data_IF_081354507238
#
_entry.id   IF_081354507238
#
_cell.length_a   1.000
_cell.length_b   1.000
_cell.length_c   1.000
_cell.angle_alpha   90.00
_cell.angle_beta   90.00
_cell.angle_gamma   90.00
#
_symmetry.space_group_name_H-M   'P 1'
#
loop_
_entity.id
_entity.type
_entity.pdbx_description
1 polymer ?
#
# COMPACT_ATOMS: atom_id res chain seq x y z
N UNK A 1 -25.60 -14.29 -23.63
CA UNK A 1 -25.80 -15.48 -24.07
C UNK A 1 -26.39 -15.07 -25.59
N UNK A 2 -25.73 -15.89 -26.65
CA UNK A 2 -26.36 -15.96 -28.00
C UNK A 2 -27.61 -16.52 -28.54
N UNK A 3 -28.02 -17.20 -26.86
CA UNK A 3 -29.42 -18.17 -27.85
C UNK A 3 -30.19 -17.82 -26.42
N UNK A 4 -30.78 -16.50 -26.69
CA UNK A 4 -32.03 -16.25 -25.68
C UNK A 4 -32.81 -17.28 -25.09
N UNK A 5 -33.05 -18.70 -25.98
CA UNK A 5 -34.04 -19.37 -25.93
C UNK A 5 -33.53 -20.06 -24.66
N UNK A 6 -32.28 -20.07 -24.20
CA UNK A 6 -31.79 -20.59 -22.85
C UNK A 6 -32.70 -20.84 -21.38
N UNK A 7 -32.89 -19.71 -21.52
CA UNK A 7 -33.36 -18.53 -20.27
C UNK A 7 -32.62 -18.79 -18.77
N UNK A 8 -31.51 -19.37 -19.29
CA UNK A 8 -30.27 -19.24 -18.05
C UNK A 8 -29.75 -18.44 -17.59
N UNK A 9 -30.16 -17.73 -15.94
CA UNK A 9 -29.24 -16.02 -15.69
C UNK A 9 -27.59 -16.63 -15.21
N UNK A 10 -26.97 -16.07 -15.24
CA UNK A 10 -25.44 -16.61 -14.38
C UNK A 10 -25.42 -15.14 -13.18
N UNK A 11 -25.64 -15.41 -11.95
CA UNK A 11 -25.11 -14.36 -11.10
C UNK A 11 -24.07 -14.91 -10.13
N UNK A 12 -22.60 -13.73 -10.29
CA UNK A 12 -21.98 -14.45 -9.12
C UNK A 12 -21.63 -13.02 -8.61
N UNK A 13 -20.62 -13.37 -7.63
CA UNK A 13 -20.37 -12.22 -5.73
C UNK A 13 -18.84 -12.28 -6.06
N UNK A 14 -18.66 -11.12 -6.05
CA UNK A 14 -16.54 -11.50 -5.92
C UNK A 14 -16.48 -9.66 -4.96
N UNK A 15 -15.19 -10.29 -4.11
CA UNK A 15 -14.76 -8.62 -3.45
C UNK A 15 -13.81 -8.09 -4.46
N UNK A 16 -13.52 -8.63 -5.56
CA UNK A 16 -13.03 -8.09 -6.88
C UNK A 16 -13.72 -7.79 -7.85
N UNK A 17 -13.02 -6.75 -8.43
CA UNK A 17 -13.91 -6.89 -10.41
C UNK A 17 -13.16 -7.70 -11.01
N UNK A 18 -14.30 -8.40 -12.13
CA UNK A 18 -13.73 -9.23 -12.61
C UNK A 18 -12.06 -8.80 -13.62
N UNK A 19 -12.13 -7.82 -14.09
CA UNK A 19 -11.00 -7.02 -14.50
C UNK A 19 -9.74 -7.61 -13.71
N UNK A 20 -10.12 -7.05 -12.79
CA UNK A 20 -8.70 -7.53 -11.59
C UNK A 20 -8.31 -8.86 -11.38
N UNK A 21 -9.23 -9.52 -11.60
CA UNK A 21 -9.22 -11.36 -11.47
C UNK A 21 -8.76 -11.46 -12.73
N UNK A 22 -8.69 -11.27 -13.89
CA UNK A 22 -8.42 -11.71 -14.92
C UNK A 22 -7.05 -10.99 -15.19
N UNK A 23 -6.65 -10.20 -14.92
CA UNK A 23 -5.01 -9.30 -14.82
C UNK A 23 -4.27 -10.58 -14.00
N UNK A 24 -4.87 -10.68 -12.72
CA UNK A 24 -4.34 -11.85 -11.86
C UNK A 24 -3.68 -13.25 -12.21
N UNK A 25 -4.77 -13.60 -13.16
CA UNK A 25 -4.53 -15.18 -13.78
C UNK A 25 -3.87 -15.30 -15.11
N UNK A 26 -3.74 -13.87 -15.52
CA UNK A 26 -2.70 -14.07 -16.75
C UNK A 26 -3.21 -14.78 -18.05
N UNK A 27 -4.62 -14.86 -17.95
CA UNK A 27 -5.43 -15.68 -18.91
C UNK A 27 -5.75 -14.58 -20.06
N UNK A 28 -6.26 -15.20 -20.83
CA UNK A 28 -7.12 -14.01 -21.97
C UNK A 28 -8.70 -14.26 -21.98
N UNK A 29 -9.12 -14.07 -20.92
CA UNK A 29 -10.49 -14.21 -20.42
C UNK A 29 -10.67 -12.73 -20.73
N UNK A 30 -12.14 -12.59 -20.89
CA UNK A 30 -12.80 -11.71 -21.68
C UNK A 30 -14.20 -11.26 -21.01
N UNK A 31 -14.49 -12.25 -19.81
CA UNK A 31 -15.44 -12.42 -18.84
C UNK A 31 -15.67 -10.92 -18.39
N UNK A 32 -14.91 -10.73 -17.88
CA UNK A 32 -15.08 -8.78 -17.38
C UNK A 32 -16.22 -7.91 -18.02
N UNK A 33 -16.29 -8.11 -19.98
CA UNK A 33 -17.10 -7.35 -20.30
C UNK A 33 -18.57 -8.21 -20.83
N UNK A 34 -18.49 -9.14 -19.94
CA UNK A 34 -20.02 -10.15 -20.65
C UNK A 34 -20.31 -10.02 -19.44
N UNK A 35 -20.34 -9.94 -18.22
CA UNK A 35 -21.04 -9.49 -17.27
C UNK A 35 -21.47 -8.19 -16.85
N UNK A 36 -23.01 -7.58 -16.61
CA UNK A 36 -23.20 -6.86 -16.07
C UNK A 36 -23.29 -6.76 -14.73
N UNK A 37 -22.38 -5.57 -14.56
CA UNK A 37 -21.57 -5.33 -12.68
C UNK A 37 -23.04 -4.11 -12.35
N UNK A 38 -22.72 -5.03 -10.91
CA UNK A 38 -23.67 -4.19 -9.65
C UNK A 38 -22.69 -4.02 -8.28
N UNK A 39 -22.52 -2.53 -8.26
CA UNK A 39 -21.37 -2.74 -6.91
C UNK A 39 -22.51 -2.79 -5.50
N UNK A 40 -21.76 -3.27 -4.32
CA UNK A 40 -22.80 -2.99 -3.24
C UNK A 40 -22.23 -2.08 -2.31
N UNK A 41 -22.50 -1.03 -2.46
CA UNK A 41 -21.92 0.01 -1.70
C UNK A 41 -22.22 -0.29 0.03
N UNK A 42 -21.70 0.91 0.66
CA UNK A 42 -22.83 1.01 1.91
C UNK A 42 -23.94 1.18 1.90
N UNK A 43 -24.62 1.51 3.36
CA UNK A 43 -25.96 2.02 3.62
C UNK A 43 -25.42 3.20 2.79
N UNK A 44 -26.93 3.89 1.95
CA UNK A 44 -27.06 5.03 2.02
C UNK A 44 -28.01 5.78 3.33
N UNK A 45 -28.83 6.86 3.13
CA UNK A 45 -29.40 7.52 4.03
C UNK A 45 -30.79 6.30 4.59
N UNK A 46 -31.52 6.34 3.07
CA UNK A 46 -33.19 5.34 3.55
C UNK A 46 -32.47 4.05 4.23
N UNK A 47 -31.25 3.56 3.42
CA UNK A 47 -31.01 2.38 4.46
C UNK A 47 -30.76 2.54 5.62
N UNK A 48 -30.16 3.02 5.83
CA UNK A 48 -29.76 3.68 7.40
C UNK A 48 -31.05 3.50 8.41
N UNK A 49 -32.09 4.79 7.74
CA UNK A 49 -33.62 4.69 8.54
C UNK A 49 -33.94 3.40 8.71
N UNK A 50 -34.06 2.65 7.44
CA UNK A 50 -34.74 1.23 7.92
C UNK A 50 -33.80 -0.15 8.63
N UNK A 51 -32.84 0.15 8.65
CA UNK A 51 -31.81 -0.37 9.45
C UNK A 51 -31.91 0.31 11.37
N UNK A 52 -31.95 1.18 11.71
CA UNK A 52 -32.80 1.89 13.17
C UNK A 52 -34.07 1.60 13.08
N UNK A 53 -34.82 1.79 11.94
CA UNK A 53 -36.34 1.26 12.35
C UNK A 53 -36.26 -0.33 12.71
N UNK A 54 -35.31 -1.17 12.35
CA UNK A 54 -35.85 -2.59 13.38
C UNK A 54 -35.05 -2.55 14.47
N UNK A 55 -34.12 -1.67 14.72
CA UNK A 55 -33.88 -1.52 16.26
C UNK A 55 -34.92 -1.33 17.42
N UNK A 56 -35.84 -0.26 16.53
CA UNK A 56 -36.99 0.46 17.76
C UNK A 56 -38.27 -0.72 17.51
N UNK A 57 -38.37 -1.91 16.65
CA UNK A 57 -38.92 -2.78 16.49
C UNK A 57 -39.25 -3.85 17.71
N UNK A 58 -38.03 -3.88 18.70
CA UNK A 58 -37.55 -4.75 19.80
C UNK A 58 -37.69 -4.11 20.49
N UNK A 59 -38.40 -2.56 20.86
CA UNK A 59 -38.32 -1.87 22.02
C UNK A 59 -36.85 -0.73 22.44
N UNK A 60 -35.71 -0.89 21.38
CA UNK A 60 -35.02 0.23 21.60
C UNK A 60 -34.91 1.55 20.44
N UNK A 61 -35.08 2.45 21.17
CA UNK A 61 -35.60 3.73 21.03
C UNK A 61 -34.14 4.37 21.25
N UNK A 62 -33.32 4.67 19.65
CA UNK A 62 -32.10 5.29 19.66
C UNK A 62 -32.32 6.73 19.56
N UNK A 63 -31.92 7.51 20.39
CA UNK A 63 -31.69 9.17 20.26
C UNK A 63 -30.57 9.57 19.45
N UNK A 64 -30.86 10.40 18.28
CA UNK A 64 -30.17 10.89 17.74
C UNK A 64 -28.22 10.74 17.62
N UNK A 65 -27.81 11.31 19.46
CA UNK A 65 -26.83 10.80 20.13
C UNK A 65 -26.25 9.34 19.60
N UNK A 66 -27.03 8.32 20.08
CA UNK A 66 -26.76 6.61 20.46
C UNK A 66 -26.06 6.51 18.40
N UNK A 67 -27.17 6.74 17.63
CA UNK A 67 -27.20 7.03 16.18
C UNK A 67 -25.62 7.25 15.96
N UNK A 68 -25.90 8.59 15.98
CA UNK A 68 -24.19 9.25 16.34
C UNK A 68 -22.84 8.51 16.22
N UNK A 69 -22.98 7.44 17.61
CA UNK A 69 -21.79 6.82 18.09
C UNK A 69 -21.79 5.46 17.44
N UNK A 70 -22.98 4.89 16.83
CA UNK A 70 -23.12 3.59 15.55
C UNK A 70 -22.36 4.11 14.55
N UNK A 71 -22.46 5.31 14.07
CA UNK A 71 -22.18 5.26 12.98
C UNK A 71 -20.78 5.95 12.95
N UNK A 72 -20.59 6.58 14.38
CA UNK A 72 -18.44 6.24 14.16
C UNK A 72 -18.09 5.48 14.22
N UNK A 73 -18.34 4.25 14.68
CA UNK A 73 -17.95 2.45 14.51
C UNK A 73 -18.00 2.17 12.67
N UNK A 74 -18.91 2.44 13.05
CA UNK A 74 -19.66 1.70 11.20
C UNK A 74 -19.76 2.34 10.14
N UNK A 75 -20.34 3.55 10.50
CA UNK A 75 -20.26 4.26 8.52
C UNK A 75 -21.94 3.54 8.24
N UNK A 76 -22.06 3.69 7.48
CA UNK A 76 -23.19 2.74 6.34
C UNK A 76 -22.85 1.29 6.32
N UNK A 77 -21.74 0.69 6.76
CA UNK A 77 -21.26 -0.95 7.06
C UNK A 77 -22.36 -1.92 6.95
N UNK A 78 -22.35 -2.54 6.15
CA UNK A 78 -24.00 -3.73 6.48
C UNK A 78 -23.41 -4.54 7.23
N UNK A 79 -22.42 -5.25 7.21
CA UNK A 79 -21.71 -5.89 8.59
C UNK A 79 -21.26 -5.23 9.51
N UNK A 80 -20.91 -4.49 10.01
CA UNK A 80 -20.40 -4.08 10.68
C UNK A 80 -21.61 -3.39 11.45
N UNK A 81 -22.48 -2.56 10.66
CA UNK A 81 -23.81 -2.15 11.58
C UNK A 81 -24.60 -3.65 11.66
N UNK A 82 -24.21 -4.81 11.11
CA UNK A 82 -25.35 -5.75 12.35
C UNK A 82 -24.49 -6.71 12.84
N UNK A 83 -23.13 -6.32 13.06
CA UNK A 83 -21.87 -6.86 14.56
C UNK A 83 -22.80 -6.03 15.47
N UNK A 84 -22.53 -4.65 15.22
CA UNK A 84 -22.42 -3.91 16.12
C UNK A 84 -24.00 -3.69 16.60
N UNK A 85 -25.35 -3.71 16.04
CA UNK A 85 -26.87 -4.15 16.28
C UNK A 85 -26.95 -5.16 17.27
N UNK A 86 -26.79 -6.20 16.93
CA UNK A 86 -26.63 -7.53 17.27
C UNK A 86 -26.21 -7.41 19.05
N UNK A 87 -24.96 -6.60 19.43
CA UNK A 87 -24.08 -6.77 20.70
C UNK A 87 -24.95 -5.39 21.31
N UNK A 88 -25.45 -4.74 20.56
CA UNK A 88 -26.58 -3.80 21.47
C UNK A 88 -27.92 -4.43 22.11
N UNK A 89 -28.74 -5.16 21.15
CA UNK A 89 -29.89 -5.76 21.32
C UNK A 89 -29.31 -6.98 22.61
N UNK A 90 -28.12 -7.34 22.28
CA UNK A 90 -28.05 -8.47 23.66
C UNK A 90 -27.70 -7.71 25.01
N UNK A 91 -26.98 -6.42 24.72
CA UNK A 91 -26.29 -5.40 25.81
C UNK A 91 -27.72 -5.05 26.66
N UNK A 92 -28.80 -4.54 26.33
CA UNK A 92 -29.85 -4.29 26.20
C UNK A 92 -31.16 -5.30 26.98
N UNK A 93 -30.78 -6.46 26.34
CA UNK A 93 -31.64 -7.09 27.09
C UNK A 93 -30.62 -7.60 28.13
N UNK A 94 -29.57 -8.12 28.69
CA UNK A 94 -28.78 -8.20 30.03
C UNK A 94 -29.05 -7.17 30.56
N UNK A 95 -28.86 -5.75 30.42
CA UNK A 95 -29.02 -5.05 31.19
C UNK A 95 -30.58 -3.43 31.42
N UNK A 96 -31.18 -3.60 30.10
CA UNK A 96 -32.19 -2.55 30.03
C UNK A 96 -31.86 -1.47 29.45
N UNK A 97 -30.24 -1.45 29.73
CA UNK A 97 -29.51 -0.12 28.79
C UNK A 97 -29.01 -0.42 27.62
N UNK A 98 -29.30 0.40 26.72
CA UNK A 98 -28.01 0.70 25.39
C UNK A 98 -27.26 1.19 25.79
N UNK A 99 -25.70 0.81 25.57
CA UNK A 99 -24.46 1.20 25.59
C UNK A 99 -23.23 0.79 24.31
N UNK A 100 -23.40 1.73 23.62
CA UNK A 100 -22.61 1.24 22.38
C UNK A 100 -21.38 1.39 22.90
N UNK A 101 -20.58 2.15 23.70
CA UNK A 101 -19.14 1.86 23.69
C UNK A 101 -18.73 0.57 24.54
N UNK A 102 -19.78 -0.03 25.40
CA UNK A 102 -19.76 -1.14 25.88
C UNK A 102 -19.82 -2.27 24.85
N UNK A 103 -20.96 -2.34 23.70
CA UNK A 103 -21.30 -3.08 22.63
C UNK A 103 -19.50 -3.38 21.53
N UNK A 104 -19.25 -1.89 21.07
CA UNK A 104 -17.94 -1.80 20.74
C UNK A 104 -16.93 -2.47 21.09
N UNK A 105 -16.43 -3.01 22.65
CA UNK A 105 -15.44 -3.13 23.31
C UNK A 105 -15.96 -4.34 23.17
N UNK A 106 -16.86 -5.09 23.61
CA UNK A 106 -17.31 -6.37 23.50
C UNK A 106 -16.48 -7.26 21.94
N UNK A 107 -16.89 -6.34 21.30
CA UNK A 107 -17.23 -6.56 19.48
C UNK A 107 -15.36 -6.26 18.83
N UNK A 108 -14.14 -5.45 19.85
CA UNK A 108 -13.67 -4.65 19.26
C UNK A 108 -12.83 -5.59 18.38
N UNK A 109 -12.43 -6.72 18.78
CA UNK A 109 -11.42 -8.02 17.80
C UNK A 109 -11.75 -8.20 16.67
N UNK A 110 -13.20 -8.51 16.76
CA UNK A 110 -13.85 -8.45 15.29
C UNK A 110 -13.81 -7.68 14.64
N UNK A 111 -14.15 -6.23 15.03
CA UNK A 111 -13.82 -5.15 14.26
C UNK A 111 -12.27 -4.96 13.34
N UNK A 112 -11.60 -5.02 14.03
CA UNK A 112 -10.24 -5.00 13.73
C UNK A 112 -9.82 -6.08 13.02
N UNK A 113 -10.12 -7.38 13.10
CA UNK A 113 -9.76 -8.91 12.16
C UNK A 113 -10.99 -8.42 10.81
N UNK A 114 -12.06 -7.61 10.49
CA UNK A 114 -12.60 -7.41 9.77
C UNK A 114 -11.41 -6.39 8.86
N UNK A 115 -11.13 -4.88 9.97
CA UNK A 115 -10.46 -4.33 9.08
C UNK A 115 -9.06 -4.89 8.38
N UNK A 116 -8.13 -5.95 9.22
CA UNK A 116 -6.96 -6.18 8.93
C UNK A 116 -7.15 -7.40 7.44
N UNK A 117 -8.58 -7.64 7.04
CA UNK A 117 -9.21 -8.45 5.82
C UNK A 117 -9.07 -7.94 4.97
N UNK A 118 -10.09 -6.44 5.22
CA UNK A 118 -9.95 -5.35 4.16
C UNK A 118 -9.08 -5.01 3.21
N UNK A 119 -8.08 -4.45 4.54
CA UNK A 119 -6.35 -4.29 4.54
C UNK A 119 -5.71 -5.32 3.55
N UNK A 120 -6.35 -6.41 4.11
CA UNK A 120 -5.08 -7.62 3.15
C UNK A 120 -5.68 -8.04 1.90
N UNK A 121 -6.84 -7.64 1.13
CA UNK A 121 -7.61 -7.92 0.19
C UNK A 121 -6.85 -6.51 -0.90
N UNK A 122 -7.24 -5.09 0.11
CA UNK A 122 -6.74 -3.89 -0.68
C UNK A 122 -4.75 -3.96 -1.13
N UNK A 123 -4.22 -4.84 0.23
CA UNK A 123 -2.74 -4.80 -0.29
C UNK A 123 -2.41 -5.74 -1.58
N UNK A 124 -3.17 -6.96 -1.88
CA UNK A 124 -2.79 -8.25 -2.97
C UNK A 124 -3.57 -6.96 -4.35
N UNK A 125 -4.10 -5.92 -4.30
CA UNK A 125 -4.77 -5.43 -5.29
C UNK A 125 -3.64 -3.74 -6.11
N UNK A 126 -3.00 -3.85 -4.69
CA UNK A 126 -2.06 -2.94 -4.66
C UNK A 126 -2.59 -0.96 -4.41
N UNK A 127 -3.87 -1.31 -4.12
CA UNK A 127 -4.93 -0.70 -3.76
C UNK A 127 -4.91 0.16 -2.22
N UNK A 128 -4.33 -0.10 -1.49
CA UNK A 128 -3.98 0.08 -0.58
C UNK A 128 -2.96 1.24 0.08
N UNK A 129 -2.40 1.67 -0.69
CA UNK A 129 -1.05 2.76 -0.22
C UNK A 129 -2.19 3.74 -1.45
N UNK A 130 -3.04 3.48 -2.59
CA UNK A 130 -3.90 4.88 -2.88
C UNK A 130 -4.93 5.05 -2.22
N UNK A 131 -5.29 4.59 -1.38
CA UNK A 131 -6.78 4.79 -0.39
C UNK A 131 -5.37 5.58 0.90
N UNK A 132 -4.31 5.08 1.37
CA UNK A 132 -3.44 6.09 2.27
C UNK A 132 -3.48 7.66 1.66
N UNK A 133 -2.93 7.56 0.67
CA UNK A 133 -2.48 8.98 -0.36
C UNK A 133 -3.86 9.59 -0.44
N UNK A 134 -5.25 9.23 -0.72
CA UNK A 134 -6.32 9.60 -1.12
C UNK A 134 -6.51 10.71 0.24
N UNK A 135 -6.55 9.56 1.45
CA UNK A 135 -6.99 10.09 2.78
C UNK A 135 -6.68 10.96 3.22
N UNK A 136 -5.31 10.87 3.37
CA UNK A 136 -4.05 11.59 3.99
C UNK A 136 -2.95 12.81 3.45
N UNK A 137 -2.43 12.09 1.95
CA UNK A 137 -1.57 12.70 1.18
C UNK A 137 -0.45 11.85 1.85
N UNK A 138 0.71 12.60 1.13
CA UNK A 138 0.82 13.54 -0.23
C UNK A 138 0.35 12.13 -1.45
N UNK A 139 -0.56 12.62 -2.65
CA UNK A 139 -0.98 11.94 -3.53
C UNK A 139 0.67 11.93 -4.49
N UNK A 140 0.61 11.06 -4.73
CA UNK A 140 2.57 10.55 -5.36
C UNK A 140 2.20 9.87 -6.82
N UNK A 141 1.29 8.82 -6.56
CA UNK A 141 0.82 7.82 -7.86
C UNK A 141 -0.37 7.80 -8.02
N UNK A 142 -1.43 7.85 -6.41
CA UNK A 142 -2.97 7.65 -7.00
C UNK A 142 -3.98 8.57 -7.84
N UNK A 143 -4.61 8.16 -8.87
CA UNK A 143 -5.19 8.77 -10.09
C UNK A 143 -6.46 9.16 -9.70
N UNK A 144 -7.15 9.76 -9.98
CA UNK A 144 -8.60 9.68 -9.92
C UNK A 144 -9.53 8.32 -10.45
N UNK A 145 -9.37 7.46 -11.30
CA UNK A 145 -9.93 6.25 -11.20
C UNK A 145 -9.56 5.34 -10.26
N UNK A 146 -8.50 5.45 -9.09
CA UNK A 146 -8.26 5.13 -8.49
C UNK A 146 -9.09 5.32 -7.06
N UNK A 147 -9.68 6.57 -6.73
CA UNK A 147 -10.48 7.41 -5.78
C UNK A 147 -11.93 6.75 -6.18
N UNK A 148 -12.48 7.04 -7.90
CA UNK A 148 -13.76 6.51 -8.34
C UNK A 148 -13.71 4.58 -7.94
N UNK A 149 -13.02 3.91 -7.69
CA UNK A 149 -12.62 2.49 -7.93
C UNK A 149 -13.18 1.89 -6.24
N UNK A 150 -12.60 3.01 -5.77
CA UNK A 150 -12.72 2.65 -3.58
C UNK A 150 -13.93 3.54 -3.55
N UNK A 151 -14.10 4.68 -3.90
CA UNK A 151 -16.17 4.61 -3.92
C UNK A 151 -16.99 4.00 -4.29
N UNK A 152 -16.42 3.19 -5.82
CA UNK A 152 -17.28 2.13 -5.81
C UNK A 152 -17.55 0.75 -5.07
N UNK A 153 -15.99 0.67 -4.69
CA UNK A 153 -16.26 -0.17 -3.18
C UNK A 153 -16.82 0.09 -1.61
N UNK A 154 -17.48 1.20 -2.14
CA UNK A 154 -17.92 1.83 -0.69
C UNK A 154 -17.22 2.49 0.44
N UNK A 155 -15.32 2.08 0.04
CA UNK A 155 -14.79 2.31 0.77
C UNK A 155 -14.29 3.72 1.89
N UNK A 156 -14.58 4.68 0.41
CA UNK A 156 -14.27 6.53 0.50
C UNK A 156 -15.33 6.99 0.01
N UNK A 157 -15.87 7.72 0.28
CA UNK A 157 -17.25 8.66 -0.17
C UNK A 157 -16.26 10.43 -0.23
N UNK A 158 -16.80 10.94 -1.39
CA UNK A 158 -16.24 12.62 -1.79
C UNK A 158 -17.79 13.41 -1.15
N UNK A 159 -17.09 14.46 -0.19
CA UNK A 159 -18.12 15.43 0.14
C UNK A 159 -18.29 16.60 -1.28
N UNK A 160 -18.90 17.44 -1.15
CA UNK A 160 -19.64 18.35 -2.18
C UNK A 160 -18.25 19.50 -2.10
N UNK A 161 -17.19 19.72 -2.03
CA UNK A 161 -15.60 20.51 -1.82
C UNK A 161 -14.58 19.29 -2.26
N UNK A 162 -15.45 17.96 -2.66
CA UNK A 162 -14.12 17.42 -3.30
C UNK A 162 -13.18 16.46 -2.06
N UNK A 163 -13.08 16.41 -0.95
CA UNK A 163 -12.71 16.32 -0.08
C UNK A 163 -13.19 14.75 0.19
N UNK A 164 -12.04 13.41 0.35
CA UNK A 164 -12.20 12.18 0.65
C UNK A 164 -12.32 11.90 2.02
N UNK A 165 -13.50 11.01 2.43
CA UNK A 165 -13.27 10.44 3.76
C UNK A 165 -13.71 8.91 3.28
N UNK A 166 -13.11 8.20 4.51
CA UNK A 166 -13.43 7.15 4.87
C UNK A 166 -14.62 6.45 5.65
N UNK A 167 -15.35 5.47 4.92
CA UNK A 167 -17.03 4.98 5.15
C UNK A 167 -17.27 5.17 6.86
N UNK A 168 -16.26 5.17 7.83
CA UNK A 168 -16.63 5.72 9.35
C UNK A 168 -15.09 6.09 9.59
N UNK A 169 -15.46 7.07 10.70
CA UNK A 169 -14.31 7.86 11.68
C UNK A 169 -13.64 7.11 12.45
N UNK A 170 -14.09 5.89 12.65
CA UNK A 170 -13.53 4.99 13.58
C UNK A 170 -12.41 4.00 12.49
N UNK A 171 -12.63 3.63 11.31
CA UNK A 171 -12.04 2.99 10.01
C UNK A 171 -10.64 3.90 9.66
N UNK A 172 -11.46 5.54 9.34
CA UNK A 172 -10.49 6.41 9.23
C UNK A 172 -9.39 6.42 10.26
N UNK A 173 -9.73 6.47 11.74
CA UNK A 173 -8.80 6.66 12.70
C UNK A 173 -7.81 5.22 12.69
N UNK A 174 -8.22 4.09 12.37
CA UNK A 174 -7.53 2.58 11.94
C UNK A 174 -6.67 3.18 10.77
N UNK A 175 -6.79 3.37 9.65
CA UNK A 175 -5.93 3.81 8.49
C UNK A 175 -4.85 5.07 8.94
N UNK A 176 -5.13 5.85 9.61
CA UNK A 176 -4.42 6.49 10.22
C UNK A 176 -3.13 6.54 11.03
N UNK A 177 -3.82 4.75 11.61
CA UNK A 177 -2.52 4.43 12.52
C UNK A 177 -1.77 3.36 11.30
N UNK A 178 -2.37 3.28 11.00
CA UNK A 178 -1.30 2.16 9.72
C UNK A 178 -0.37 2.82 9.23
N UNK A 179 -1.47 4.04 8.83
CA UNK A 179 -0.22 5.22 7.80
C UNK A 179 0.69 5.52 8.57
N UNK A 180 0.60 5.64 9.53
CA UNK A 180 2.06 5.83 10.94
C UNK A 180 3.25 4.63 10.86
N UNK A 181 2.63 3.66 10.55
CA UNK A 181 3.03 2.13 10.39
C UNK A 181 3.46 1.97 9.30
N UNK A 182 3.64 2.83 7.94
CA UNK A 182 3.64 2.61 6.58
C UNK A 182 4.82 3.55 6.49
N UNK A 183 5.38 4.01 6.61
CA UNK A 183 5.89 5.61 7.08
C UNK A 183 7.56 4.86 6.02
N UNK A 184 7.71 3.52 5.70
CA UNK A 184 9.10 2.93 5.81
C UNK A 184 9.07 2.87 4.27
N UNK A 185 8.14 2.90 3.32
CA UNK A 185 8.45 2.02 1.90
C UNK A 185 8.64 3.57 0.84
N UNK A 186 7.95 4.72 1.48
CA UNK A 186 8.15 6.18 0.48
C UNK A 186 9.49 6.64 0.79
N UNK A 187 9.98 6.88 2.14
CA UNK A 187 11.31 6.84 2.64
C UNK A 187 12.22 5.60 2.49
N UNK A 188 12.25 4.37 1.70
CA UNK A 188 12.71 3.62 1.50
C UNK A 188 13.11 3.53 -0.38
N UNK A 189 12.02 4.12 -1.13
CA UNK A 189 11.94 4.62 -2.14
C UNK A 189 12.71 5.40 -2.56
N UNK A 190 12.22 7.01 -1.46
CA UNK A 190 13.60 8.14 -1.78
C UNK A 190 14.67 7.87 -1.85
N UNK A 191 15.12 6.46 -0.45
CA UNK A 191 16.66 6.57 -0.38
C UNK A 191 17.68 5.93 -1.61
N UNK A 192 16.37 4.74 -2.39
CA UNK A 192 17.16 4.01 -3.66
C UNK A 192 17.17 4.74 -4.25
N UNK A 193 16.52 5.67 -4.54
CA UNK A 193 16.25 6.40 -6.15
C UNK A 193 17.74 7.40 -5.89
N UNK A 194 17.94 8.12 -4.73
CA UNK A 194 19.31 8.88 -4.15
C UNK A 194 20.69 8.05 -4.60
N UNK A 195 20.37 7.08 -3.93
CA UNK A 195 21.63 6.27 -3.84
C UNK A 195 21.76 5.67 -5.19
N UNK A 196 20.81 5.19 -6.19
CA UNK A 196 21.36 5.46 -7.48
C UNK A 196 21.81 6.00 -8.40
N UNK A 197 21.15 7.37 -8.10
CA UNK A 197 21.40 8.94 -9.03
C UNK A 197 23.31 8.76 -8.58
N UNK A 198 23.14 8.84 -6.97
CA UNK A 198 24.77 9.46 -6.60
C UNK A 198 25.72 8.24 -7.25
N UNK A 199 25.27 6.89 -7.02
CA UNK A 199 26.55 5.89 -7.55
C UNK A 199 26.49 6.17 -9.52
N UNK A 200 25.40 6.14 -10.16
CA UNK A 200 25.40 6.55 -10.99
C UNK A 200 26.30 8.04 -11.68
N UNK A 201 26.49 9.19 -10.83
CA UNK A 201 27.04 10.58 -11.00
C UNK A 201 28.72 9.98 -10.94
N UNK A 202 29.09 9.62 -9.69
CA UNK A 202 30.52 8.99 -9.36
C UNK A 202 31.11 8.00 -10.01
N UNK A 203 29.98 6.98 -10.92
CA UNK A 203 30.30 6.05 -11.60
C UNK A 203 31.42 6.57 -13.40
N UNK A 204 29.97 7.86 -13.41
CA UNK A 204 30.30 8.58 -14.59
C UNK A 204 31.67 9.66 -14.47
N UNK A 205 31.58 10.40 -13.32
CA UNK A 205 32.79 11.04 -13.20
C UNK A 205 34.62 10.16 -13.39
N UNK A 206 34.18 8.80 -12.88
CA UNK A 206 35.30 8.34 -12.59
C UNK A 206 35.70 7.48 -13.77
N UNK A 207 34.76 6.98 -14.34
CA UNK A 207 34.98 5.69 -15.78
C UNK A 207 34.45 6.47 -17.02
N UNK A 208 33.36 7.54 -17.07
CA UNK A 208 32.89 8.25 -18.19
C UNK A 208 31.53 7.60 -18.59
N UNK A 209 30.95 7.61 -19.73
CA UNK A 209 29.82 6.67 -19.89
C UNK A 209 29.24 6.12 -19.79
N UNK A 210 30.66 5.14 -19.77
CA UNK A 210 30.82 3.26 -20.31
C UNK A 210 30.99 2.44 -19.18
N UNK A 211 30.77 3.11 -17.67
CA UNK A 211 31.08 3.14 -16.79
C UNK A 211 30.84 1.52 -16.08
N UNK A 212 29.68 1.47 -16.40
CA UNK A 212 29.41 0.02 -16.12
C UNK A 212 30.32 -1.08 -16.82
N UNK A 213 31.03 -1.12 -18.28
CA UNK A 213 31.61 -1.54 -18.93
C UNK A 213 33.37 -1.76 -18.06
N UNK A 214 33.27 -0.45 -17.87
CA UNK A 214 35.18 -0.20 -17.23
C UNK A 214 34.73 -0.99 -15.49
N UNK A 215 33.92 -0.77 -15.12
CA UNK A 215 33.66 -1.52 -14.02
C UNK A 215 33.58 -2.86 -14.18
N UNK A 216 33.51 -3.50 -14.65
CA UNK A 216 32.78 -4.87 -14.96
C UNK A 216 34.21 -5.43 -15.31
N UNK A 217 35.37 -4.53 -15.80
CA UNK A 217 36.67 -5.17 -16.22
C UNK A 217 37.60 -4.70 -15.13
N UNK A 218 37.47 -4.11 -14.10
CA UNK A 218 38.33 -3.90 -12.80
C UNK A 218 37.79 -4.67 -11.73
N UNK A 219 36.66 -5.08 -11.72
CA UNK A 219 35.61 -5.76 -10.46
C UNK A 219 34.83 -6.83 -11.10
N UNK A 220 35.45 -8.18 -11.62
CA UNK A 220 34.51 -8.78 -12.39
C UNK A 220 33.68 -9.77 -11.31
N UNK A 221 33.74 -9.48 -10.23
CA UNK A 221 32.90 -9.97 -9.04
C UNK A 221 31.52 -9.11 -9.32
N UNK A 222 30.95 -7.80 -9.68
CA UNK A 222 30.38 -7.47 -10.34
C UNK A 222 29.83 -7.63 -11.60
N UNK A 223 30.47 -8.44 -12.49
CA UNK A 223 30.08 -8.75 -13.51
C UNK A 223 28.54 -9.54 -13.89
N UNK A 224 28.53 -10.35 -12.81
CA UNK A 224 27.25 -11.38 -12.49
C UNK A 224 26.11 -10.46 -12.62
N UNK A 225 26.10 -9.34 -11.01
CA UNK A 225 25.19 -8.24 -11.07
C UNK A 225 24.78 -7.50 -12.41
N UNK A 226 25.46 -6.82 -13.10
CA UNK A 226 25.24 -6.84 -14.10
C UNK A 226 24.54 -7.26 -15.61
N UNK A 227 25.10 -8.38 -15.75
CA UNK A 227 24.76 -9.71 -16.34
C UNK A 227 22.61 -9.89 -16.18
N UNK A 228 22.51 -10.13 -14.80
CA UNK A 228 21.08 -10.54 -14.31
C UNK A 228 20.59 -8.57 -14.41
N UNK A 229 21.32 -7.66 -14.35
CA UNK A 229 20.48 -6.29 -14.82
C UNK A 229 19.93 -6.08 -16.18
N UNK A 230 21.09 -6.47 -17.13
CA UNK A 230 20.41 -7.14 -18.80
C UNK A 230 19.73 -8.01 -19.32
N UNK A 231 19.83 -8.89 -17.99
CA UNK A 231 18.78 -10.01 -18.40
C UNK A 231 17.28 -9.37 -18.22
N UNK A 232 17.23 -8.38 -16.74
CA UNK A 232 15.61 -8.24 -16.78
C UNK A 232 15.30 -6.81 -17.55
N UNK A 233 16.29 -6.00 -17.86
CA UNK A 233 16.27 -4.70 -19.02
C UNK A 233 15.36 -5.40 -19.65
N UNK A 234 16.33 -6.65 -20.40
CA UNK A 234 15.94 -7.09 -22.24
C UNK A 234 14.25 -7.56 -21.55
N UNK A 235 13.86 -8.58 -20.86
CA UNK A 235 12.14 -8.48 -20.43
C UNK A 235 11.76 -7.17 -20.38
N UNK A 236 12.24 -6.19 -19.47
CA UNK A 236 11.09 -5.20 -19.59
C UNK A 236 11.11 -4.70 -21.06
N UNK A 237 12.10 -4.31 -21.88
CA UNK A 237 11.94 -3.68 -22.97
C UNK A 237 11.18 -4.77 -24.58
N UNK A 238 10.98 -6.17 -23.87
CA UNK A 238 10.08 -6.34 -24.55
C UNK A 238 8.69 -6.87 -24.24
N UNK A 239 8.13 -6.44 -23.16
CA UNK A 239 7.06 -6.09 -22.36
C UNK A 239 6.38 -4.39 -22.70
N UNK A 240 7.29 -3.97 -22.63
CA UNK A 240 7.03 -2.35 -22.66
C UNK A 240 7.83 -1.14 -24.14
N UNK A 241 8.22 -2.25 -24.81
CA UNK A 241 9.35 -1.66 -25.78
C UNK A 241 10.04 -0.08 -25.45
N UNK A 242 9.53 1.12 -26.13
CA UNK A 242 10.33 1.71 -26.08
C UNK A 242 9.87 3.00 -24.62
N UNK A 243 9.82 2.62 -23.42
CA UNK A 243 8.43 2.82 -21.99
C UNK A 243 10.30 2.27 -21.58
N UNK A 244 10.37 1.03 -21.15
CA UNK A 244 11.39 0.34 -20.35
C UNK A 244 12.60 1.33 -20.09
N UNK A 245 13.35 1.06 -19.29
CA UNK A 245 14.10 2.21 -18.81
C UNK A 245 15.52 1.45 -19.55
N UNK A 246 16.24 2.28 -20.18
CA UNK A 246 17.67 2.79 -20.76
C UNK A 246 18.75 2.74 -19.47
N UNK A 247 18.77 2.84 -18.66
CA UNK A 247 19.51 2.88 -17.52
C UNK A 247 19.80 1.29 -16.84
N UNK A 248 20.41 0.68 -16.68
CA UNK A 248 20.91 -0.87 -16.01
C UNK A 248 20.91 -0.42 -14.36
N UNK A 249 21.00 0.46 -14.11
CA UNK A 249 21.46 0.42 -12.64
C UNK A 249 20.00 0.53 -12.01
N UNK A 250 18.86 1.02 -12.92
CA UNK A 250 17.69 0.95 -12.38
C UNK A 250 16.69 -0.12 -12.37
N UNK A 251 17.51 -1.25 -12.85
CA UNK A 251 17.80 -2.60 -12.30
C UNK A 251 18.30 -3.49 -10.88
N UNK A 252 19.19 -2.93 -10.83
CA UNK A 252 19.78 -3.18 -9.33
C UNK A 252 18.91 -3.36 -8.07
N UNK A 253 19.36 -4.41 -7.35
CA UNK A 253 18.57 -4.28 -5.99
C UNK A 253 19.28 -3.76 -4.40
N UNK A 254 18.80 -3.76 -3.67
CA UNK A 254 19.82 -2.93 -2.28
C UNK A 254 21.21 -3.37 -2.42
N UNK A 255 21.09 -4.92 -1.88
CA UNK A 255 22.40 -5.66 -2.04
C UNK A 255 23.94 -4.98 -3.37
N UNK A 256 22.61 -5.13 -4.40
CA UNK A 256 23.60 -4.44 -5.65
C UNK A 256 24.41 -2.97 -5.51
N UNK A 257 23.32 -2.33 -5.14
CA UNK A 257 23.73 -1.07 -4.85
C UNK A 257 25.11 -1.13 -3.80
N UNK A 258 24.77 -1.07 -2.96
CA UNK A 258 25.83 -1.62 -1.71
C UNK A 258 27.33 -2.61 -2.17
N UNK A 259 27.05 -3.42 -3.32
CA UNK A 259 28.39 -3.94 -3.62
C UNK A 259 28.77 -3.37 -4.47
N UNK A 260 28.46 -2.02 -4.99
CA UNK A 260 29.15 -1.49 -5.76
C UNK A 260 29.76 -0.49 -4.71
N UNK A 261 29.14 0.47 -4.10
CA UNK A 261 29.95 1.07 -3.26
C UNK A 261 30.81 0.37 -2.49
N UNK A 262 30.68 -0.92 -2.28
CA UNK A 262 31.68 -1.36 -1.26
C UNK A 262 33.16 -1.67 -2.17
N UNK A 263 33.23 -2.21 -3.59
CA UNK A 263 33.82 -2.43 -4.34
C UNK A 263 34.46 -0.83 -5.28
N UNK A 264 33.74 0.20 -4.67
CA UNK A 264 34.61 1.34 -5.13
C UNK A 264 34.77 1.99 -3.79
N UNK A 265 35.02 1.53 -2.31
CA UNK A 265 34.43 2.25 -1.55
C UNK A 265 36.12 3.72 -1.44
N UNK A 266 36.91 3.86 -2.12
CA UNK A 266 37.84 5.14 -2.23
C UNK A 266 36.77 6.09 -2.53
N UNK A 267 36.05 6.21 -3.51
CA UNK A 267 35.39 7.09 -3.83
C UNK A 267 34.44 7.44 -3.40
N UNK A 268 33.46 6.66 -2.64
CA UNK A 268 32.45 6.74 -1.38
C UNK A 268 32.82 6.90 -0.10
N UNK A 269 33.91 6.96 0.35
CA UNK A 269 34.19 6.86 1.72
C UNK A 269 33.73 8.51 2.60
N UNK A 270 34.13 9.53 1.71
CA UNK A 270 34.06 10.50 1.83
C UNK A 270 32.66 11.34 2.04
N UNK A 271 31.85 10.50 1.14
CA UNK A 271 30.50 10.67 1.28
C UNK A 271 29.75 10.14 1.95
N UNK A 272 29.76 8.83 2.96
CA UNK A 272 29.81 8.11 3.40
C UNK A 272 29.55 8.24 5.29
N UNK A 273 31.09 8.89 5.26
CA UNK A 273 31.67 9.49 6.57
C UNK A 273 32.39 8.03 7.51
N UNK A 274 31.43 6.98 7.37
CA UNK A 274 31.95 5.85 8.62
C UNK A 274 32.16 4.75 7.86
N UNK A 275 33.35 3.72 8.66
CA UNK A 275 33.49 2.64 7.58
C UNK A 275 32.71 1.65 6.80
N UNK A 276 33.30 0.67 6.21
CA UNK A 276 32.06 -0.71 5.27
C UNK A 276 31.78 -1.41 6.14
N UNK A 277 32.58 -1.54 7.35
CA UNK A 277 31.38 -2.46 8.40
C UNK A 277 30.12 -1.93 9.20
N UNK A 278 30.16 -0.70 9.29
CA UNK A 278 29.11 0.02 9.76
C UNK A 278 28.18 -0.04 8.59
N UNK A 279 28.55 -0.03 7.64
CA UNK A 279 27.28 -0.05 6.56
C UNK A 279 26.94 -1.26 5.92
N UNK A 280 27.90 -1.76 5.87
CA UNK A 280 28.05 -3.79 5.73
C UNK A 280 26.74 -4.18 6.34
N UNK A 281 26.51 -3.70 7.94
CA UNK A 281 25.15 -3.80 9.04
C UNK A 281 24.19 -3.44 8.45
N UNK A 282 24.36 -2.35 7.68
CA UNK A 282 22.78 -1.87 7.10
C UNK A 282 22.78 -2.21 6.24
N UNK A 283 23.51 -2.53 5.04
CA UNK A 283 23.01 -3.06 3.61
C UNK A 283 22.16 -4.32 4.23
N UNK A 284 22.61 -5.21 4.53
CA UNK A 284 22.26 -6.64 5.16
C UNK A 284 20.43 -6.34 5.65
N UNK A 285 19.98 -5.43 6.93
CA UNK A 285 19.36 -5.02 6.82
C UNK A 285 18.34 -4.71 6.37
N UNK A 286 18.79 -3.21 5.23
CA UNK A 286 18.13 -2.32 4.16
C UNK A 286 17.88 -3.75 2.96
N UNK A 287 18.40 -4.96 2.85
CA UNK A 287 18.22 -5.85 1.46
C UNK A 287 17.32 -6.91 2.12
N UNK A 288 17.32 -7.31 3.70
CA UNK A 288 16.19 -8.08 4.25
C UNK A 288 14.79 -7.72 4.18
N UNK A 289 14.57 -6.26 4.54
CA UNK A 289 13.51 -5.66 4.60
C UNK A 289 12.95 -5.36 3.28
N UNK A 290 13.70 -5.31 2.32
CA UNK A 290 13.33 -4.75 0.90
C UNK A 290 12.36 -5.54 0.51
N UNK A 291 12.62 -6.89 -0.03
CA UNK A 291 11.22 -7.87 -0.45
C UNK A 291 10.17 -8.00 0.54
N UNK A 292 10.15 -8.39 1.67
CA UNK A 292 8.44 -8.03 2.46
C UNK A 292 7.59 -6.75 2.11
N UNK A 293 8.72 -5.46 2.02
CA UNK A 293 8.09 -4.11 1.67
C UNK A 293 7.46 -3.71 0.54
N UNK A 294 8.37 -4.29 -0.73
CA UNK A 294 7.82 -4.41 -2.22
C UNK A 294 6.82 -5.18 -2.72
N UNK A 295 6.54 -6.37 -1.50
CA UNK A 295 5.43 -7.40 -1.64
C UNK A 295 4.15 -6.73 -0.81
N UNK A 296 4.45 -5.75 0.57
CA UNK A 296 3.46 -5.00 1.41
C UNK A 296 3.33 -6.72 2.83
N UNK A 297 4.57 -7.10 2.36
CA UNK A 297 4.08 -8.52 3.58
C UNK A 297 4.77 -7.81 4.76
N UNK A 298 4.25 -7.18 5.26
CA UNK A 298 4.15 -5.85 6.67
C UNK A 298 4.41 -6.89 7.80
N UNK A 299 3.38 -7.88 7.81
CA UNK A 299 3.44 -9.12 8.83
C UNK A 299 4.40 -9.51 9.01
N UNK A 300 5.57 -9.70 8.07
CA UNK A 300 6.85 -10.82 8.71
C UNK A 300 7.93 -9.62 9.05
N UNK A 301 8.21 -8.40 9.17
CA UNK A 301 8.74 -7.53 9.64
C UNK A 301 8.34 -7.68 11.49
N UNK A 302 9.37 -7.86 12.09
CA UNK A 302 9.24 -6.83 13.67
C UNK A 302 9.52 -5.51 13.37
N UNK A 303 8.57 -4.65 14.70
CA UNK A 303 8.82 -3.51 14.68
C UNK A 303 10.14 -3.05 15.07
N UNK A 304 10.95 -3.53 15.47
CA UNK A 304 11.94 -3.17 15.79
C UNK A 304 13.18 -3.09 14.73
N UNK A 305 12.73 -3.79 13.55
CA UNK A 305 13.23 -3.85 12.29
C UNK A 305 13.43 -2.75 11.36
N UNK A 306 11.92 -2.29 11.40
CA UNK A 306 11.54 -0.94 11.03
C UNK A 306 11.95 -0.03 11.34
N UNK A 307 11.69 0.32 12.62
CA UNK A 307 12.56 1.42 13.25
C UNK A 307 13.75 1.88 13.07
N UNK A 308 14.59 0.84 12.93
CA UNK A 308 16.25 0.44 12.48
C UNK A 308 16.58 0.66 11.45
N UNK A 309 15.64 0.52 10.23
CA UNK A 309 15.78 0.52 9.00
C UNK A 309 14.90 2.13 8.93
N UNK A 310 14.55 2.45 9.23
CA UNK A 310 13.82 4.19 8.85
C UNK A 310 14.95 5.19 9.88
N UNK A 311 15.49 4.43 10.32
CA UNK A 311 16.70 5.29 11.14
C UNK A 311 17.97 5.33 10.20
N UNK A 312 18.43 4.31 9.42
CA UNK A 312 19.09 4.12 8.62
C UNK A 312 19.22 5.08 6.80
N UNK A 313 17.41 5.17 6.62
CA UNK A 313 17.39 5.51 5.93
C UNK A 313 17.46 6.69 5.47
N UNK A 314 16.72 7.58 6.93
CA UNK A 314 16.84 9.07 7.04
C UNK A 314 18.65 9.54 7.11
N UNK A 315 19.10 8.69 7.51
CA UNK A 315 20.78 8.76 7.76
C UNK A 315 21.51 8.63 6.56
N UNK A 316 21.00 7.86 5.17
CA UNK A 316 21.74 8.01 4.45
C UNK A 316 21.10 9.68 3.33
N UNK A 317 20.01 9.51 3.75
CA UNK A 317 19.25 10.91 2.45
C UNK A 317 20.09 11.92 3.55
N UNK A 318 19.90 11.81 4.62
CA UNK A 318 20.94 13.55 5.37
C UNK A 318 22.60 13.44 4.47
N UNK A 319 23.16 12.49 4.74
CA UNK A 319 24.83 12.42 4.16
C UNK A 319 24.38 12.57 2.53
N UNK A 320 23.45 12.07 1.36
CA UNK A 320 23.66 12.40 0.61
C UNK A 320 22.91 13.27 -0.23
N UNK A 321 22.23 14.31 0.94
CA UNK A 321 21.70 15.60 0.57
C UNK A 321 22.61 16.34 1.14
N UNK A 322 23.84 16.32 1.53
CA UNK A 322 24.83 17.28 2.00
C UNK A 322 25.51 17.19 1.23
N UNK A 323 25.69 15.85 0.54
CA UNK A 323 26.91 15.88 -0.59
C UNK A 323 26.26 17.18 -1.69
N UNK A 324 25.10 17.20 -2.25
CA UNK A 324 24.69 17.59 -3.20
C UNK A 324 24.89 19.58 -2.79
N UNK A 325 24.22 19.63 -1.80
CA UNK A 325 25.06 21.00 -1.07
C UNK A 325 26.15 21.45 -1.25
N UNK A 326 26.95 20.62 -1.10
CA UNK A 326 28.42 20.77 -1.24
C UNK A 326 29.04 21.37 -2.75
N UNK A 327 28.20 20.62 -3.64
CA UNK A 327 28.89 20.87 -5.06
C UNK A 327 28.01 22.39 -5.79
N UNK A 328 26.92 23.09 -4.95
CA UNK A 328 26.17 24.19 -5.57
C UNK A 328 26.69 25.60 -4.83
N UNK A 329 28.39 25.08 -4.33
CA UNK A 329 29.22 26.57 -4.40
C UNK A 329 30.30 26.39 -4.67
#
# INVERSE_FOLDING_TARGET
SYRPEWRVTFITTSRRSLQSIELQTRAISTLDHTFHKHYLGMFDVEALEEYFSRLSSVGIDLPRQTKDQLLFYCGGHPYLLEMMGYEVVELFRESGVVDVERAAKRIEQSIIDHYEHMLGVLSEDKSLNKILQILFGPVTDAKHTDAEELQRYGLIKCDDNGNYTAFSEHFRTYLRMIERQVDLWPLWRETEVTLRRVIAEKMIEQYGEQWIEELSKARPNLKTIFETCKEAQQKEEKSFGSRASRSLIDFTYPGDLFAIIFAEWSIFRDIFGKDKNYWGQRAQLLSKIRTPLAHNRHQVLHDYERQTAEGYCREILTLLGKHDSTKGL
#
